data_IF_182434919506
#
_entry.id   IF_182434919506
#
_cell.length_a   1.000
_cell.length_b   1.000
_cell.length_c   1.000
_cell.angle_alpha   90.00
_cell.angle_beta   90.00
_cell.angle_gamma   90.00
#
_symmetry.space_group_name_H-M   'P 1'
#
loop_
_entity.id
_entity.type
_entity.pdbx_description
1 polymer ?
#
# COMPACT_ATOMS: atom_id res chain seq x y z
N UNK A 1 -12.53 -1.98 -56.10
CA UNK A 1 -12.76 -2.35 -54.96
C UNK A 1 -12.41 -3.15 -53.72
N UNK A 2 -12.37 -2.98 -52.76
CA UNK A 2 -12.01 -4.24 -51.62
C UNK A 2 -10.66 -5.20 -51.88
N UNK A 3 -10.26 -5.34 -51.26
CA UNK A 3 -10.21 -5.58 -49.47
C UNK A 3 -8.71 -5.55 -48.87
N UNK A 4 -8.45 -5.21 -47.46
CA UNK A 4 -9.02 -5.13 -46.47
C UNK A 4 -8.42 -6.49 -45.34
N UNK A 5 -7.09 -6.15 -44.58
CA UNK A 5 -6.62 -7.03 -44.10
C UNK A 5 -6.36 -6.46 -42.65
N UNK A 6 -7.34 -6.29 -41.90
CA UNK A 6 -7.31 -5.85 -40.29
C UNK A 6 -6.58 -7.39 -39.41
N UNK A 7 -5.69 -6.66 -38.91
CA UNK A 7 -4.86 -7.81 -37.87
C UNK A 7 -5.43 -7.57 -36.54
N UNK A 8 -6.04 -8.49 -35.70
CA UNK A 8 -6.48 -8.30 -34.72
C UNK A 8 -5.01 -8.33 -33.55
N UNK A 9 -4.82 -7.49 -32.72
CA UNK A 9 -3.82 -8.18 -31.87
C UNK A 9 -4.35 -8.67 -30.27
N UNK A 10 -3.95 -10.21 -30.50
CA UNK A 10 -3.95 -10.68 -29.02
C UNK A 10 -2.70 -10.86 -28.56
N UNK A 11 -2.89 -10.08 -27.24
CA UNK A 11 -1.53 -10.17 -26.42
C UNK A 11 -1.23 -11.62 -26.30
N UNK A 12 -0.22 -11.46 -25.28
CA UNK A 12 0.17 -12.93 -25.22
C UNK A 12 -0.76 -13.19 -24.04
N UNK A 13 -0.44 -14.61 -24.53
CA UNK A 13 -1.38 -15.41 -22.65
C UNK A 13 -1.07 -15.27 -21.79
N UNK A 14 -1.69 -14.90 -20.80
CA UNK A 14 -0.72 -14.92 -19.58
C UNK A 14 -0.06 -16.78 -19.04
N UNK A 15 1.57 -15.76 -18.51
CA UNK A 15 2.20 -17.44 -18.54
C UNK A 15 1.45 -18.00 -17.12
N UNK A 16 1.31 -19.23 -16.87
CA UNK A 16 0.90 -20.15 -15.81
C UNK A 16 1.66 -19.23 -14.66
N UNK A 17 3.45 -19.32 -14.75
CA UNK A 17 4.08 -19.09 -13.55
C UNK A 17 3.71 -17.58 -13.33
N UNK A 18 3.37 -16.96 -13.96
CA UNK A 18 2.94 -15.41 -13.96
C UNK A 18 1.76 -15.28 -12.91
N UNK A 19 0.99 -16.49 -13.14
CA UNK A 19 -0.41 -16.14 -12.37
C UNK A 19 -0.14 -16.85 -10.99
N UNK A 20 0.77 -18.13 -11.16
CA UNK A 20 1.21 -18.52 -9.37
C UNK A 20 1.94 -17.54 -8.43
N UNK A 21 2.93 -16.57 -9.67
CA UNK A 21 3.45 -15.77 -8.56
C UNK A 21 2.49 -14.36 -7.64
N UNK A 22 1.76 -14.22 -8.99
CA UNK A 22 0.95 -13.10 -8.43
C UNK A 22 -0.01 -13.91 -7.47
N UNK A 23 -0.82 -14.97 -7.54
CA UNK A 23 -1.38 -15.45 -6.28
C UNK A 23 -0.57 -16.20 -5.23
N UNK A 24 0.43 -16.06 -5.16
CA UNK A 24 1.55 -16.09 -3.77
C UNK A 24 1.70 -14.96 -3.24
N UNK A 25 1.09 -13.45 -3.80
CA UNK A 25 1.01 -12.28 -3.15
C UNK A 25 -0.10 -12.28 -2.81
N UNK A 26 -1.51 -13.11 -2.71
CA UNK A 26 -2.58 -12.82 -2.57
C UNK A 26 -3.81 -12.67 -3.60
N UNK A 27 -3.40 -12.59 -4.71
CA UNK A 27 -4.45 -12.21 -5.57
C UNK A 27 -5.11 -13.88 -6.17
N UNK A 28 -6.25 -13.18 -6.37
CA UNK A 28 -7.06 -14.37 -7.46
C UNK A 28 -6.38 -14.27 -8.69
N UNK A 29 -6.46 -15.56 -9.41
CA UNK A 29 -6.32 -16.28 -10.43
C UNK A 29 -6.69 -14.98 -11.52
N UNK A 30 -8.29 -14.87 -11.55
CA UNK A 30 -8.69 -14.10 -12.24
C UNK A 30 -8.13 -12.42 -12.23
N UNK A 31 -7.94 -11.72 -11.29
CA UNK A 31 -7.08 -10.07 -10.96
C UNK A 31 -5.72 -10.53 -11.30
N UNK A 32 -4.82 -11.74 -11.36
CA UNK A 32 -3.57 -12.15 -12.27
C UNK A 32 -3.72 -12.07 -13.34
N UNK A 33 -4.88 -12.17 -14.15
CA UNK A 33 -4.98 -12.95 -15.61
C UNK A 33 -5.19 -11.45 -16.04
N UNK A 34 -6.14 -10.64 -15.26
CA UNK A 34 -6.56 -8.95 -15.85
C UNK A 34 -5.30 -7.99 -15.71
N UNK A 35 -4.63 -8.12 -14.64
CA UNK A 35 -3.06 -7.08 -14.87
C UNK A 35 -2.25 -7.41 -15.75
N UNK A 36 -2.15 -8.84 -15.90
CA UNK A 36 -1.37 -9.79 -16.76
C UNK A 36 -1.83 -8.97 -18.28
N UNK A 37 -2.73 -9.07 -18.71
CA UNK A 37 -3.75 -8.71 -19.76
C UNK A 37 -3.13 -6.63 -19.86
N UNK A 38 -3.50 -6.44 -19.06
CA UNK A 38 -2.95 -4.78 -18.71
C UNK A 38 -1.38 -4.23 -18.99
N UNK A 39 -0.87 -5.59 -18.28
CA UNK A 39 0.52 -4.48 -18.44
C UNK A 39 1.31 -5.41 -19.01
N UNK A 40 0.75 -6.37 -20.16
CA UNK A 40 1.46 -7.16 -21.69
C UNK A 40 2.23 -8.44 -20.85
N UNK A 41 1.96 -9.12 -19.55
CA UNK A 41 2.69 -10.04 -19.49
C UNK A 41 3.83 -10.16 -18.70
N UNK A 42 4.36 -8.10 -18.03
CA UNK A 42 5.05 -8.20 -17.07
C UNK A 42 4.79 -8.28 -16.02
N UNK A 43 5.56 -9.25 -15.34
CA UNK A 43 5.24 -9.53 -13.71
C UNK A 43 5.09 -8.85 -13.03
N UNK A 44 6.12 -7.79 -12.85
CA UNK A 44 6.13 -6.87 -11.85
C UNK A 44 5.65 -5.63 -12.25
N UNK A 45 5.22 -5.39 -12.92
CA UNK A 45 4.11 -4.26 -13.63
C UNK A 45 2.76 -4.69 -13.39
N UNK A 46 2.35 -6.19 -13.51
CA UNK A 46 1.32 -6.68 -13.21
C UNK A 46 0.79 -6.68 -11.49
N UNK A 47 1.87 -6.26 -10.55
CA UNK A 47 1.76 -6.43 -9.53
C UNK A 47 1.76 -5.12 -9.17
N UNK A 48 2.81 -3.89 -9.52
CA UNK A 48 2.05 -2.81 -9.19
C UNK A 48 0.48 -2.14 -9.89
N UNK A 49 0.22 -2.71 -10.89
CA UNK A 49 -1.11 -2.74 -11.18
C UNK A 49 -2.15 -2.76 -10.41
N UNK A 50 -1.80 -4.06 -9.96
CA UNK A 50 -3.12 -4.79 -8.58
C UNK A 50 -3.06 -3.98 -7.61
N UNK A 51 -1.94 -3.40 -7.24
CA UNK A 51 -1.49 -2.59 -5.92
C UNK A 51 -2.08 -1.22 -6.15
N UNK A 52 -2.35 -0.89 -7.15
CA UNK A 52 -2.37 0.90 -7.53
C UNK A 52 -3.94 0.88 -7.76
N UNK A 53 -4.17 -0.32 -7.69
CA UNK A 53 -6.02 -0.39 -8.14
C UNK A 53 -6.87 -0.83 -6.97
N UNK A 54 -6.74 -1.14 -5.98
CA UNK A 54 -6.98 -1.69 -4.16
C UNK A 54 -8.76 -1.21 -4.46
N UNK A 55 -8.55 0.07 -4.67
CA UNK A 55 -10.12 0.33 -4.00
C UNK A 55 -10.79 0.19 -5.49
N UNK A 56 -10.91 0.25 -6.70
CA UNK A 56 -11.28 -0.43 -8.17
C UNK A 56 -11.15 -1.62 -8.51
N UNK A 57 -10.20 -2.68 -7.94
CA UNK A 57 -9.75 -3.84 -8.65
C UNK A 57 -10.67 -4.68 -9.47
N UNK A 58 -11.87 -4.98 -8.96
CA UNK A 58 -12.73 -5.83 -10.06
C UNK A 58 -13.36 -5.09 -11.26
N UNK A 59 -13.54 -3.72 -11.11
CA UNK A 59 -13.73 -3.06 -11.69
C UNK A 59 -12.54 -3.26 -12.96
N UNK A 60 -11.23 -2.64 -12.80
CA UNK A 60 -10.37 -2.14 -13.30
C UNK A 60 -9.71 -3.74 -13.97
N UNK A 61 -10.32 -4.74 -13.13
CA UNK A 61 -9.84 -6.41 -13.56
C UNK A 61 -10.41 -6.81 -14.98
N UNK A 62 -12.17 -6.40 -15.00
CA UNK A 62 -13.47 -6.68 -15.69
C UNK A 62 -12.82 -5.95 -17.05
N UNK A 63 -12.54 -4.74 -16.95
CA UNK A 63 -12.06 -3.34 -18.38
C UNK A 63 -11.02 -4.47 -18.71
N UNK A 64 -9.44 -4.66 -18.02
CA UNK A 64 -8.53 -5.31 -18.52
C UNK A 64 -9.09 -6.43 -19.32
N UNK A 65 -9.94 -7.43 -18.73
CA UNK A 65 -9.79 -8.91 -19.61
C UNK A 65 -11.57 -8.62 -20.60
N UNK A 66 -12.15 -7.21 -20.97
CA UNK A 66 -12.86 -7.47 -21.75
C UNK A 66 -14.21 -7.66 -21.43
N UNK A 67 -14.60 -7.41 -20.71
CA UNK A 67 -15.65 -7.59 -19.86
C UNK A 67 -16.65 -6.38 -20.05
N UNK A 68 -17.98 -6.98 -21.18
CA UNK A 68 -18.82 -5.60 -21.59
C UNK A 68 -20.00 -5.43 -20.15
N UNK A 69 -19.57 -4.33 -19.26
CA UNK A 69 -20.79 -3.86 -18.05
C UNK A 69 -21.54 -4.77 -18.00
N UNK A 70 -22.05 -5.74 -17.28
CA UNK A 70 -23.15 -6.10 -16.82
C UNK A 70 -22.93 -6.60 -15.41
N UNK A 71 -23.54 -5.69 -14.49
CA UNK A 71 -24.06 -5.69 -13.32
C UNK A 71 -23.90 -6.69 -12.38
N UNK A 72 -22.67 -6.25 -10.59
CA UNK A 72 -22.44 -6.72 -9.69
C UNK A 72 -22.16 -6.94 -8.97
N UNK A 73 -21.84 -6.18 -8.26
CA UNK A 73 -21.45 -5.65 -7.03
C UNK A 73 -20.34 -6.43 -6.21
N UNK A 74 -19.07 -6.55 -6.25
CA UNK A 74 -17.80 -6.82 -6.02
C UNK A 74 -16.62 -6.18 -5.63
N UNK A 75 -16.88 -4.76 -5.96
CA UNK A 75 -16.00 -3.87 -5.39
C UNK A 75 -15.18 -4.65 -3.92
N UNK A 76 -13.55 -5.33 -3.88
CA UNK A 76 -13.14 -5.42 -3.09
C UNK A 76 -13.12 -4.09 -1.87
N UNK A 77 -13.95 -4.64 -0.83
CA UNK A 77 -14.65 -4.04 -0.19
C UNK A 77 -13.00 -3.44 0.32
N UNK A 78 -13.14 -1.89 0.10
CA UNK A 78 -11.88 -0.88 0.72
C UNK A 78 -11.90 -0.90 2.20
N UNK A 79 -10.83 -2.29 2.82
CA UNK A 79 -10.34 -2.71 3.66
C UNK A 79 -11.37 -1.86 4.66
N UNK A 80 -12.55 -2.33 5.55
CA UNK A 80 -13.53 -1.39 6.34
C UNK A 80 -12.99 -0.33 7.05
N UNK A 81 -12.25 1.13 6.89
CA UNK A 81 -11.66 2.15 8.07
C UNK A 81 -11.97 2.04 8.55
N UNK A 82 -11.31 1.76 9.44
CA UNK A 82 -11.52 1.96 11.29
C UNK A 82 -11.89 3.13 11.64
N UNK A 83 -12.98 3.74 11.11
CA UNK A 83 -13.22 4.87 11.28
C UNK A 83 -13.92 5.24 12.96
N UNK A 84 -13.94 6.39 13.31
CA UNK A 84 -14.25 6.68 14.92
C UNK A 84 -13.88 8.33 15.22
N UNK A 85 -14.41 8.53 15.89
CA UNK A 85 -14.30 9.73 16.46
C UNK A 85 -12.57 10.52 16.78
N UNK A 86 -12.52 11.78 16.17
CA UNK A 86 -10.96 12.19 15.67
C UNK A 86 -10.26 12.29 17.07
N UNK A 87 -10.07 11.82 18.42
CA UNK A 87 -9.47 11.93 19.60
C UNK A 87 -8.73 11.23 19.92
N UNK A 88 -7.35 11.68 20.27
CA UNK A 88 -5.92 10.80 20.14
C UNK A 88 -5.11 11.25 21.28
N UNK A 89 -4.23 10.41 21.72
CA UNK A 89 -3.25 10.37 22.88
C UNK A 89 -1.95 9.80 22.27
N UNK A 90 -0.83 11.34 22.24
CA UNK A 90 0.69 11.12 21.32
C UNK A 90 1.33 9.61 22.30
N UNK A 91 1.65 9.21 21.43
CA UNK A 91 2.18 7.76 21.81
C UNK A 91 3.61 7.38 21.57
N UNK A 92 4.65 8.42 20.55
CA UNK A 92 5.49 8.55 20.04
C UNK A 92 5.91 9.20 18.93
N UNK A 93 6.83 9.76 18.92
CA UNK A 93 7.48 10.46 17.94
C UNK A 93 8.84 10.45 17.59
N UNK A 94 9.39 10.87 16.60
CA UNK A 94 10.60 10.15 16.17
C UNK A 94 11.32 11.83 15.58
N UNK A 95 12.33 12.11 15.82
CA UNK A 95 13.29 13.16 16.01
C UNK A 95 14.72 12.70 14.50
N UNK A 96 14.36 13.71 14.14
CA UNK A 96 15.61 13.66 13.14
C UNK A 96 16.68 15.10 13.82
N UNK A 97 17.60 14.33 14.39
CA UNK A 97 18.80 15.50 15.08
C UNK A 97 19.74 15.97 13.83
N UNK A 98 19.86 16.96 12.90
CA UNK A 98 20.78 17.19 12.40
C UNK A 98 20.03 18.35 11.34
N UNK A 99 20.80 19.57 10.65
CA UNK A 99 20.79 20.83 9.90
C UNK A 99 20.08 20.42 8.18
N UNK A 100 20.45 19.36 7.91
CA UNK A 100 20.56 19.05 6.81
C UNK A 100 19.85 17.82 5.96
N UNK A 101 19.40 17.75 5.16
CA UNK A 101 18.32 16.26 5.06
C UNK A 101 19.14 14.96 4.34
N UNK A 102 20.45 15.07 4.33
CA UNK A 102 21.46 14.20 3.62
C UNK A 102 21.90 13.55 4.91
N UNK A 103 22.11 13.87 6.19
CA UNK A 103 22.68 12.93 7.17
C UNK A 103 22.18 13.80 8.19
N UNK A 104 22.24 12.90 9.71
CA UNK A 104 21.85 13.55 10.84
C UNK A 104 21.93 12.59 11.81
N UNK A 105 20.81 12.10 12.49
CA UNK A 105 20.65 11.00 14.02
C UNK A 105 18.91 11.02 14.21
N UNK A 106 18.77 9.66 13.52
CA UNK A 106 17.04 9.31 14.00
C UNK A 106 17.47 9.18 15.63
N UNK A 107 16.38 9.22 16.29
CA UNK A 107 16.24 8.81 18.13
C UNK A 107 14.37 8.72 17.71
N UNK A 108 13.76 7.92 18.48
CA UNK A 108 12.58 8.17 18.96
C UNK A 108 12.45 8.06 20.54
N UNK A 109 11.35 9.11 20.71
CA UNK A 109 10.49 8.89 22.00
C UNK A 109 8.83 8.17 22.04
N UNK A 110 9.10 6.93 22.76
CA UNK A 110 7.82 6.16 23.12
C UNK A 110 7.21 6.53 24.45
N UNK A 111 5.75 6.46 24.28
CA UNK A 111 5.37 6.67 25.85
C UNK A 111 5.15 5.16 26.32
N UNK A 112 5.99 4.50 27.22
CA UNK A 112 5.72 3.38 27.76
C UNK A 112 4.97 3.38 29.18
N UNK A 113 4.04 2.56 29.83
CA UNK A 113 3.22 2.56 31.22
C UNK A 113 3.40 4.16 31.58
N UNK A 114 3.05 5.14 30.95
CA UNK A 114 2.77 6.61 31.04
C UNK A 114 4.17 7.46 31.47
N UNK A 115 5.22 6.67 30.95
CA UNK A 115 6.76 7.25 30.92
C UNK A 115 7.34 7.41 29.48
N UNK A 116 8.08 8.74 29.51
CA UNK A 116 8.44 8.69 28.13
C UNK A 116 10.11 8.13 27.82
N UNK A 117 10.09 6.80 27.37
CA UNK A 117 11.42 6.68 27.04
C UNK A 117 12.37 6.82 25.36
N UNK A 118 13.35 7.03 25.60
CA UNK A 118 14.29 7.75 24.44
C UNK A 118 15.03 6.39 24.38
N UNK A 119 14.96 5.87 22.83
CA UNK A 119 15.50 5.03 22.04
C UNK A 119 16.25 5.60 21.09
N UNK A 120 17.76 5.26 21.33
CA UNK A 120 18.84 6.12 20.65
C UNK A 120 19.83 4.55 20.14
N UNK A 121 19.31 4.39 19.63
CA UNK A 121 20.37 2.75 19.20
C UNK A 121 20.16 1.72 19.85
N UNK A 122 21.20 1.30 20.23
CA UNK A 122 21.63 0.83 21.65
C UNK A 122 21.40 1.02 22.84
N UNK A 123 21.31 2.45 23.09
CA UNK A 123 21.01 3.26 24.58
C UNK A 123 19.92 3.22 24.53
N UNK A 124 19.13 2.88 25.70
CA UNK A 124 17.24 3.19 25.99
C UNK A 124 17.65 3.86 27.37
N UNK A 125 17.00 4.61 27.56
CA UNK A 125 16.69 5.83 28.52
C UNK A 125 15.60 6.42 28.76
N UNK A 126 15.06 6.46 30.25
CA UNK A 126 14.03 7.27 30.37
C UNK A 126 14.33 8.56 30.27
N UNK A 127 12.92 9.21 29.59
CA UNK A 127 12.90 10.49 28.92
C UNK A 127 12.15 11.40 30.01
N UNK A 128 12.64 12.33 30.95
CA UNK A 128 12.18 12.70 31.91
C UNK A 128 11.13 14.50 31.42
N UNK A 129 11.61 15.07 30.45
CA UNK A 129 11.59 16.13 29.25
C UNK A 129 11.55 15.86 27.99
N UNK A 130 11.19 14.89 27.39
CA UNK A 130 10.85 14.48 25.83
C UNK A 130 10.84 16.06 24.97
N UNK A 131 11.55 16.53 24.09
CA UNK A 131 11.62 17.56 22.89
C UNK A 131 10.38 17.32 22.28
N UNK A 132 9.11 17.14 22.87
CA UNK A 132 8.07 17.38 21.74
C UNK A 132 7.70 18.35 21.12
N UNK A 133 8.41 19.67 20.76
CA UNK A 133 7.98 20.43 19.46
C UNK A 133 9.40 20.00 18.27
N UNK A 134 10.37 19.05 18.82
CA UNK A 134 11.30 18.85 17.77
C UNK A 134 11.34 17.75 16.72
N UNK A 135 9.89 16.92 17.06
CA UNK A 135 9.26 15.49 16.35
C UNK A 135 9.44 16.17 14.99
N UNK A 136 9.95 14.89 14.02
CA UNK A 136 10.10 14.85 12.68
C UNK A 136 8.08 14.11 12.08
N UNK A 137 8.52 12.77 12.44
CA UNK A 137 6.86 12.06 12.93
C UNK A 137 6.75 12.15 13.88
N UNK A 138 5.48 12.01 13.95
CA UNK A 138 4.20 11.79 15.06
C UNK A 138 3.70 10.94 15.45
N UNK A 139 3.53 9.89 16.31
CA UNK A 139 2.42 8.33 16.14
C UNK A 139 1.41 8.93 17.59
N UNK A 140 0.41 9.34 17.15
CA UNK A 140 -1.15 8.93 17.86
C UNK A 140 -1.68 7.65 17.84
N UNK A 141 -2.36 7.45 18.92
CA UNK A 141 -3.24 6.43 19.57
C UNK A 141 -4.73 7.03 19.25
N UNK A 142 -5.65 6.43 18.82
CA UNK A 142 -6.98 7.14 18.77
C UNK A 142 -7.35 6.36 20.35
N UNK A 143 -8.29 7.66 21.18
CA UNK A 143 -8.65 7.20 22.41
C UNK A 143 -9.11 5.87 22.85
N UNK A 144 -9.98 5.37 21.76
CA UNK A 144 -11.31 4.48 21.88
C UNK A 144 -10.55 3.08 21.33
N UNK A 145 -9.19 2.79 20.91
CA UNK A 145 -8.42 1.68 20.52
C UNK A 145 -7.81 1.09 21.28
#
# INVERSE_FOLDING_TARGET
GQAGGGGGGGGPEASPEAIEMLSAMGFTERQARGALAATGGAVERAADWLFSRTDDLESAVAAALGEGGGGGGGGGAAAAEDDGPGEYDLVGFISHMGSNTSCGHYVCHLKKDGRWVLHNDRKVAVSEAPPLELGYIYCFRRRDA
#
